data_IF_378799976077
#
_entry.id   IF_378799976077
#
_cell.length_a   1.000
_cell.length_b   1.000
_cell.length_c   1.000
_cell.angle_alpha   90.00
_cell.angle_beta   90.00
_cell.angle_gamma   90.00
#
_symmetry.space_group_name_H-M   'P 1'
#
loop_
_entity.id
_entity.type
_entity.pdbx_description
1 polymer ?
#
# COMPACT_ATOMS: atom_id res chain seq x y z
N UNK A 1 -0.22 3.90 -15.79
CA UNK A 1 -0.15 5.07 -14.68
C UNK A 1 -1.01 5.10 -13.67
N UNK A 2 -1.48 4.13 -13.02
CA UNK A 2 -3.10 4.68 -12.04
C UNK A 2 -2.51 3.80 -10.96
N UNK A 3 -3.01 5.31 -9.87
CA UNK A 3 -2.81 5.53 -8.11
C UNK A 3 -3.95 5.15 -7.61
N UNK A 4 -3.60 3.67 -6.78
CA UNK A 4 -4.65 3.22 -6.19
C UNK A 4 -4.38 3.91 -4.64
N UNK A 5 -5.75 4.24 -3.86
CA UNK A 5 -5.68 4.55 -2.71
C UNK A 5 -5.07 3.10 -1.69
N UNK A 6 -4.47 3.54 -0.67
CA UNK A 6 -3.48 2.24 0.47
C UNK A 6 -4.84 1.36 0.83
N UNK A 7 -6.21 1.80 1.17
CA UNK A 7 -7.23 1.24 1.57
C UNK A 7 -7.57 0.44 0.75
N UNK A 8 -7.84 0.40 -0.88
CA UNK A 8 -8.22 -0.16 -1.96
C UNK A 8 -7.76 -1.19 -2.36
N UNK A 9 -6.08 -1.19 -2.01
CA UNK A 9 -4.88 -2.21 -1.93
C UNK A 9 -5.54 -2.71 -0.68
N UNK A 10 -5.80 -2.80 0.11
CA UNK A 10 -5.57 -3.43 1.45
C UNK A 10 -6.58 -4.62 1.44
N UNK A 11 -7.66 -4.08 0.72
CA UNK A 11 -9.13 -4.79 0.28
C UNK A 11 -8.90 -5.83 -0.54
N UNK A 12 -8.28 -5.39 -1.63
CA UNK A 12 -7.51 -6.26 -2.73
C UNK A 12 -6.80 -7.55 -2.68
N UNK A 13 -5.92 -7.06 -1.41
CA UNK A 13 -4.92 -8.08 -0.91
C UNK A 13 -5.42 -8.67 0.66
N UNK A 14 -6.68 -8.46 0.83
CA UNK A 14 -6.94 -9.23 2.20
C UNK A 14 -6.69 -8.67 3.25
N UNK A 15 -5.97 -7.68 3.49
CA UNK A 15 -4.66 -7.02 4.69
C UNK A 15 -5.44 -6.00 5.46
N UNK A 16 -4.74 -6.17 6.40
CA UNK A 16 -5.54 -4.63 6.87
C UNK A 16 -4.59 -3.39 6.41
N UNK A 17 -5.31 -2.18 6.39
CA UNK A 17 -5.13 -0.93 5.96
C UNK A 17 -4.15 -0.57 6.84
N UNK A 18 -3.65 -0.63 7.86
CA UNK A 18 -2.51 -0.30 8.81
C UNK A 18 -1.29 -0.86 8.63
N UNK A 19 -1.08 -2.13 7.89
CA UNK A 19 -0.12 -3.44 7.86
C UNK A 19 0.40 -2.60 6.46
N UNK A 20 -0.20 -2.37 5.69
CA UNK A 20 -0.17 -1.35 4.29
C UNK A 20 0.61 -0.12 4.40
N UNK A 21 -0.17 0.58 5.01
CA UNK A 21 0.47 1.69 5.50
C UNK A 21 1.73 1.65 5.89
N UNK A 22 1.83 0.62 6.99
CA UNK A 22 3.35 0.06 7.52
C UNK A 22 4.27 -0.11 6.74
N UNK A 23 3.63 -1.00 5.77
CA UNK A 23 4.95 -1.25 4.94
C UNK A 23 5.28 -0.07 4.03
N UNK A 24 4.29 0.69 3.53
CA UNK A 24 4.83 1.69 2.88
C UNK A 24 5.54 2.54 3.36
N UNK A 25 5.36 3.18 4.72
CA UNK A 25 6.39 4.15 5.30
C UNK A 25 7.80 3.48 5.19
N UNK A 26 7.71 1.94 5.56
CA UNK A 26 9.33 0.89 5.85
C UNK A 26 10.14 1.31 4.08
N UNK A 27 9.20 1.01 3.22
CA UNK A 27 9.67 1.09 1.57
C UNK A 27 10.06 2.91 1.14
N UNK A 28 9.51 3.73 2.08
CA UNK A 28 10.62 5.11 1.64
C UNK A 28 8.83 5.42 0.79
N UNK A 29 7.90 4.82 1.19
CA UNK A 29 6.81 5.89 0.31
C UNK A 29 5.99 6.62 1.18
N UNK A 30 5.99 8.15 0.99
CA UNK A 30 5.64 9.19 1.51
C UNK A 30 3.96 9.05 1.24
N UNK A 31 2.96 8.08 2.72
CA UNK A 31 1.90 8.15 2.83
C UNK A 31 1.68 8.99 4.17
N UNK A 32 0.70 9.68 4.13
CA UNK A 32 0.05 10.69 5.03
C UNK A 32 -1.28 9.61 5.70
N UNK A 33 -1.87 9.01 4.70
CA UNK A 33 -2.81 8.63 5.61
C UNK A 33 -3.48 7.39 4.91
N UNK A 34 -4.35 6.07 5.15
CA UNK A 34 -4.75 5.13 4.45
C UNK A 34 -5.64 6.06 3.21
N UNK A 35 -5.69 6.88 2.88
CA UNK A 35 -6.78 7.74 1.87
C UNK A 35 -4.89 8.57 0.92
N UNK A 36 -3.66 8.14 1.21
CA UNK A 36 -3.26 8.59 0.07
C UNK A 36 -3.31 7.39 -0.83
N UNK A 37 -2.85 8.44 -2.28
CA UNK A 37 -3.07 7.66 -3.30
C UNK A 37 -1.49 7.32 -3.67
N UNK A 38 -1.02 6.36 -3.68
CA UNK A 38 0.11 5.32 -4.01
C UNK A 38 0.27 4.73 -5.25
N UNK A 39 1.23 4.50 -6.36
CA UNK A 39 1.23 3.89 -7.96
C UNK A 39 0.97 2.13 -7.12
N UNK A 40 -0.18 1.33 -7.87
CA UNK A 40 -0.74 0.34 -7.78
C UNK A 40 0.42 -0.23 -7.40
N UNK A 41 1.35 -0.56 -8.59
CA UNK A 41 2.48 -1.00 -8.87
C UNK A 41 3.57 -1.17 -7.65
N UNK A 42 4.08 -0.03 -7.36
CA UNK A 42 5.11 -0.13 -5.42
C UNK A 42 4.31 -0.68 -4.49
N UNK A 43 3.12 -0.65 -4.69
CA UNK A 43 2.21 -0.96 -3.35
C UNK A 43 2.19 -2.89 -3.41
N UNK A 44 1.90 -3.12 -4.51
CA UNK A 44 1.44 -4.56 -4.85
C UNK A 44 2.81 -5.28 -4.76
N UNK A 45 4.09 -4.64 -5.95
CA UNK A 45 5.30 -5.27 -5.88
C UNK A 45 6.16 -5.59 -4.41
N UNK A 46 5.90 -4.86 -3.32
CA UNK A 46 6.34 -5.09 -2.08
C UNK A 46 5.80 -5.34 -1.09
N UNK A 47 4.14 -5.26 -1.00
CA UNK A 47 3.79 -6.01 -0.21
C UNK A 47 3.82 -7.91 -1.02
N UNK A 48 3.68 -8.32 -2.23
CA UNK A 48 4.40 -9.49 -2.57
C UNK A 48 5.62 -10.15 -1.73
N UNK A 49 6.20 -9.89 -0.97
CA UNK A 49 7.33 -9.90 -0.44
C UNK A 49 6.53 -10.24 1.21
N UNK A 50 5.42 -10.59 1.08
CA UNK A 50 5.02 -11.19 2.85
C UNK A 50 4.74 -12.76 2.77
N UNK A 51 5.99 -13.45 1.99
CA UNK A 51 6.16 -15.07 2.24
C UNK A 51 6.51 -14.83 3.38
#
# INVERSE_FOLDING_TARGET
MSKVRLYEIAKELGKESKEIVARAKELGIEVKSHASSVESEIATRRTASFS
#
